data_IF_092000511934
#
_entry.id   IF_092000511934
#
_cell.length_a   1.000
_cell.length_b   1.000
_cell.length_c   1.000
_cell.angle_alpha   90.00
_cell.angle_beta   90.00
_cell.angle_gamma   90.00
#
_symmetry.space_group_name_H-M   'P 1'
#
loop_
_entity.id
_entity.type
_entity.pdbx_description
1 polymer ?
#
# COMPACT_ATOMS: atom_id res chain seq x y z
N UNK A 1 -19.69 -19.04 -40.08
CA UNK A 1 -19.77 -18.94 -38.51
C UNK A 1 -17.94 -17.86 -38.50
N UNK A 2 -18.39 -16.83 -37.62
CA UNK A 2 -17.35 -15.89 -37.58
C UNK A 2 -18.05 -14.46 -36.95
N UNK A 3 -18.86 -14.85 -35.61
CA UNK A 3 -19.48 -13.29 -35.08
C UNK A 3 -19.57 -13.54 -33.93
N UNK A 4 -19.35 -14.57 -33.24
CA UNK A 4 -18.97 -14.77 -31.75
C UNK A 4 -17.72 -14.67 -30.90
N UNK A 5 -16.75 -14.93 -31.90
CA UNK A 5 -15.22 -14.55 -31.04
C UNK A 5 -14.70 -13.07 -30.85
N UNK A 6 -15.04 -12.65 -31.24
CA UNK A 6 -14.51 -10.75 -31.25
C UNK A 6 -15.43 -10.49 -29.71
N UNK A 7 -16.60 -10.33 -29.02
CA UNK A 7 -17.60 -10.11 -28.13
C UNK A 7 -16.82 -10.68 -26.40
N UNK A 8 -16.58 -11.99 -26.58
CA UNK A 8 -15.93 -12.35 -25.36
C UNK A 8 -14.46 -11.84 -25.02
N UNK A 9 -13.59 -12.01 -26.24
CA UNK A 9 -12.27 -11.10 -25.82
C UNK A 9 -12.44 -9.69 -25.48
N UNK A 10 -13.04 -8.93 -25.71
CA UNK A 10 -13.07 -7.53 -25.56
C UNK A 10 -13.74 -8.11 -23.56
N UNK A 11 -14.88 -8.59 -23.77
CA UNK A 11 -15.69 -8.65 -21.77
C UNK A 11 -14.09 -8.96 -21.14
N UNK A 12 -13.68 -9.83 -21.19
CA UNK A 12 -12.05 -10.22 -20.55
C UNK A 12 -11.32 -9.58 -20.90
N UNK A 13 -10.74 -8.38 -21.17
CA UNK A 13 -10.00 -7.31 -21.09
C UNK A 13 -11.05 -6.13 -20.49
N UNK A 14 -12.44 -5.89 -20.47
CA UNK A 14 -12.66 -4.88 -19.23
C UNK A 14 -12.47 -5.48 -17.67
N UNK A 15 -13.23 -6.98 -17.79
CA UNK A 15 -13.13 -7.48 -16.63
C UNK A 15 -11.77 -7.78 -15.46
N UNK A 16 -10.50 -7.89 -16.57
CA UNK A 16 -9.07 -7.02 -15.96
C UNK A 16 -8.67 -6.15 -15.47
N UNK A 17 -9.43 -5.12 -16.55
CA UNK A 17 -8.49 -3.41 -15.82
C UNK A 17 -9.99 -3.33 -14.56
N UNK A 18 -11.09 -3.91 -14.16
CA UNK A 18 -11.79 -3.55 -13.69
C UNK A 18 -12.06 -4.27 -11.99
N UNK A 19 -11.07 -5.44 -11.85
CA UNK A 19 -10.93 -6.27 -10.83
C UNK A 19 -10.14 -5.96 -10.00
N UNK A 20 -8.78 -5.63 -10.52
CA UNK A 20 -7.44 -4.34 -10.15
C UNK A 20 -8.08 -3.48 -9.37
N UNK A 21 -8.86 -2.02 -9.78
CA UNK A 21 -8.80 -1.52 -8.85
C UNK A 21 -9.67 -1.27 -7.82
N UNK A 22 -10.66 -2.15 -7.52
CA UNK A 22 -11.53 -2.53 -6.62
C UNK A 22 -10.29 -3.14 -5.69
N UNK A 23 -9.76 -4.18 -6.04
CA UNK A 23 -8.67 -5.19 -5.46
C UNK A 23 -7.96 -4.16 -4.93
N UNK A 24 -7.51 -2.95 -5.10
CA UNK A 24 -6.43 -2.37 -4.92
C UNK A 24 -7.35 -1.20 -3.84
N UNK A 25 -8.16 -0.91 -3.86
CA UNK A 25 -9.24 0.21 -3.18
C UNK A 25 -9.49 -0.94 -1.72
N UNK A 26 -9.41 -2.02 -1.92
CA UNK A 26 -9.37 -2.80 -0.84
C UNK A 26 -8.69 -2.73 0.83
N UNK A 27 -6.91 -3.12 -0.46
CA UNK A 27 -5.83 -2.71 0.66
C UNK A 27 -5.64 -1.19 1.43
N UNK A 28 -5.98 -0.02 0.87
CA UNK A 28 -6.18 1.16 1.80
C UNK A 28 -6.56 0.98 3.03
N UNK A 29 -7.91 0.06 2.82
CA UNK A 29 -9.26 0.48 4.02
C UNK A 29 -8.80 -0.79 4.83
N UNK A 30 -7.20 -1.95 4.88
CA UNK A 30 -6.62 -2.15 5.71
C UNK A 30 -6.30 -1.23 6.58
N UNK A 31 -6.02 -0.33 6.51
CA UNK A 31 -4.76 0.46 7.40
C UNK A 31 -5.54 1.88 7.46
N UNK A 32 -5.45 1.99 8.59
CA UNK A 32 -6.11 3.55 9.53
C UNK A 32 -4.67 4.14 8.85
N UNK A 33 -5.04 5.62 8.16
CA UNK A 33 -4.30 6.86 8.13
C UNK A 33 -4.10 7.42 9.43
N UNK A 34 -3.29 7.98 9.91
CA UNK A 34 -2.51 8.81 10.75
C UNK A 34 -1.66 9.88 10.75
N UNK A 35 -2.23 11.24 9.97
CA UNK A 35 -2.00 11.94 9.18
C UNK A 35 -0.75 13.06 9.94
N UNK A 36 0.44 13.15 9.54
CA UNK A 36 1.54 13.71 9.73
C UNK A 36 2.47 13.18 11.03
N UNK A 37 2.67 12.03 11.07
CA UNK A 37 3.07 11.20 11.78
C UNK A 37 3.69 9.90 11.35
N UNK A 38 5.19 9.68 11.52
CA UNK A 38 5.99 8.42 11.64
C UNK A 38 6.62 7.95 12.41
N UNK A 39 7.01 7.01 11.89
CA UNK A 39 7.37 6.02 13.19
C UNK A 39 8.72 6.06 13.07
N UNK A 40 9.09 5.81 14.28
CA UNK A 40 10.62 5.96 14.94
C UNK A 40 11.52 4.67 14.75
N UNK A 41 11.08 3.23 14.05
CA UNK A 41 11.58 2.31 13.66
C UNK A 41 12.19 2.24 13.06
N UNK A 42 13.26 1.40 12.44
CA UNK A 42 13.95 1.38 11.55
C UNK A 42 12.79 0.68 10.18
N UNK A 43 12.80 0.83 9.21
CA UNK A 43 11.98 0.10 8.02
C UNK A 43 12.43 -0.80 7.68
N UNK A 44 11.78 -2.05 7.66
CA UNK A 44 11.82 -3.47 7.39
C UNK A 44 12.48 -3.38 5.55
N UNK A 45 11.61 -2.35 4.82
CA UNK A 45 12.05 -2.18 3.76
C UNK A 45 11.42 -0.95 2.95
N UNK A 46 12.10 -0.32 2.20
CA UNK A 46 12.14 0.91 1.74
C UNK A 46 11.34 1.02 -0.12
N UNK A 47 9.84 1.36 -0.25
CA UNK A 47 9.98 0.82 -1.63
C UNK A 47 10.26 2.42 -2.26
N UNK A 48 10.76 3.00 -2.88
CA UNK A 48 11.46 4.08 -3.93
C UNK A 48 9.84 4.05 -4.81
N UNK A 49 10.11 5.57 -5.34
CA UNK A 49 9.18 5.77 -6.48
C UNK A 49 7.48 5.47 -6.85
N UNK A 50 6.77 5.24 -5.67
CA UNK A 50 5.94 4.66 -5.64
C UNK A 50 4.52 5.56 -6.34
N UNK A 51 3.92 4.99 -6.51
CA UNK A 51 3.03 6.16 -8.13
C UNK A 51 1.41 6.12 -7.05
N UNK A 52 1.16 5.26 -6.16
CA UNK A 52 0.23 5.78 -4.84
C UNK A 52 0.17 4.84 -4.22
N UNK A 53 -0.83 5.82 -2.56
CA UNK A 53 -0.98 5.00 -1.08
C UNK A 53 -0.97 3.54 -1.50
N UNK A 54 -1.87 3.38 -2.29
CA UNK A 54 -2.21 2.17 -2.73
C UNK A 54 -1.42 1.00 -3.11
N UNK A 55 -0.23 1.66 -3.59
CA UNK A 55 0.96 0.44 -4.20
C UNK A 55 1.78 0.19 -2.84
N UNK A 56 1.69 0.84 -1.64
CA UNK A 56 2.01 0.75 -0.53
C UNK A 56 1.90 0.02 0.59
N UNK A 57 0.32 -0.25 0.38
CA UNK A 57 -0.59 -0.72 1.35
C UNK A 57 -0.62 -1.91 0.59
N UNK A 58 -0.98 -2.09 -0.65
CA UNK A 58 -0.46 -3.96 -1.44
C UNK A 58 0.49 -4.05 -1.44
N UNK A 59 1.79 -3.49 -1.12
CA UNK A 59 3.28 -4.17 -1.17
C UNK A 59 3.98 -4.74 0.71
N UNK A 60 2.90 -3.64 0.96
CA UNK A 60 2.99 -4.57 2.29
C UNK A 60 1.97 -5.64 2.65
N UNK A 61 0.62 -5.46 1.97
CA UNK A 61 -0.18 -6.68 2.43
C UNK A 61 0.46 -8.19 1.60
N UNK A 62 0.99 -7.99 0.65
CA UNK A 62 1.85 -9.08 -0.07
C UNK A 62 3.02 -9.44 0.18
N UNK A 63 4.31 -8.71 1.11
CA UNK A 63 4.93 -8.66 1.85
C UNK A 63 5.36 -10.38 2.09
N UNK A 64 6.29 -11.31 1.80
CA UNK A 64 6.39 -12.93 2.24
C UNK A 64 7.38 -12.41 3.02
N UNK A 65 8.69 -11.81 3.07
CA UNK A 65 10.22 -11.88 4.02
C UNK A 65 10.00 -11.39 5.25
N UNK A 66 8.84 -11.01 5.37
CA UNK A 66 8.37 -10.55 6.67
C UNK A 66 7.15 -9.99 6.89
N UNK A 67 6.56 -10.25 8.09
CA UNK A 67 5.08 -9.87 8.29
C UNK A 67 4.81 -8.23 8.52
N UNK A 68 4.55 -7.33 7.52
CA UNK A 68 4.42 -6.31 7.10
C UNK A 68 3.08 -5.76 8.00
N UNK A 69 3.25 -4.96 8.92
CA UNK A 69 2.15 -4.25 9.75
C UNK A 69 1.88 -3.35 10.26
N UNK A 70 2.72 -2.38 9.70
CA UNK A 70 2.51 -0.85 9.74
C UNK A 70 3.22 -0.16 8.48
N UNK A 71 3.32 0.90 7.61
CA UNK A 71 4.12 2.03 6.84
C UNK A 71 3.90 3.10 7.04
N UNK A 72 4.90 3.79 6.68
CA UNK A 72 5.17 5.54 6.40
C UNK A 72 5.05 5.71 4.97
N UNK A 73 4.27 7.18 4.42
CA UNK A 73 4.27 7.37 3.02
C UNK A 73 4.81 8.76 2.95
N UNK A 74 5.97 8.85 3.12
CA UNK A 74 6.73 10.05 2.84
C UNK A 74 6.18 11.15 1.12
N UNK A 75 5.43 11.99 1.54
CA UNK A 75 5.18 12.54 0.22
C UNK A 75 5.99 13.18 -0.83
N UNK A 76 6.96 13.74 0.01
CA UNK A 76 8.25 14.73 -0.28
C UNK A 76 9.26 14.03 -1.16
N UNK A 77 9.57 12.88 -0.67
CA UNK A 77 10.39 11.85 -0.91
C UNK A 77 10.39 10.49 -1.95
N UNK A 78 8.54 10.91 -1.91
CA UNK A 78 8.01 9.87 -2.59
C UNK A 78 8.40 8.05 -2.40
N UNK A 79 8.45 8.07 -1.03
CA UNK A 79 8.72 6.58 -0.83
C UNK A 79 8.10 6.27 0.07
N UNK A 80 8.01 4.84 0.36
CA UNK A 80 7.06 4.36 1.56
C UNK A 80 8.26 3.24 2.67
N UNK A 81 8.27 3.57 3.74
CA UNK A 81 8.93 2.37 4.53
C UNK A 81 7.61 1.87 5.40
N UNK A 82 8.36 0.48 4.86
CA UNK A 82 7.40 -0.61 5.45
C UNK A 82 7.64 -1.22 6.92
N UNK A 83 7.19 -1.43 7.49
CA UNK A 83 7.24 -2.08 8.82
C UNK A 83 6.95 -3.04 9.23
N UNK A 84 7.88 -4.48 9.96
CA UNK A 84 7.20 -5.49 10.72
C UNK A 84 6.41 -5.23 12.30
N UNK A 85 6.40 -3.80 12.40
CA UNK A 85 5.61 -3.97 14.25
C UNK A 85 4.28 -2.42 13.41
N UNK A 86 3.93 -2.09 14.49
CA UNK A 86 3.04 -1.42 15.15
C UNK A 86 3.78 -0.25 16.41
N UNK A 87 3.46 1.24 16.38
CA UNK A 87 3.76 1.37 17.69
C UNK A 87 2.97 1.16 19.47
N UNK A 88 1.70 0.47 18.83
CA UNK A 88 0.98 -0.56 19.90
C UNK A 88 2.29 -1.60 20.79
N UNK A 89 3.07 -2.18 19.97
CA UNK A 89 4.18 -3.05 20.11
C UNK A 89 5.27 -2.46 21.40
N UNK A 90 4.52 -1.11 21.34
CA UNK A 90 5.60 -0.32 22.44
C UNK A 90 7.27 -0.86 22.57
N UNK A 91 7.84 -0.82 21.22
CA UNK A 91 9.25 -1.13 20.36
C UNK A 91 9.36 0.19 19.94
N UNK A 92 8.38 1.05 19.71
CA UNK A 92 8.72 2.02 18.37
C UNK A 92 7.68 3.12 19.05
N UNK A 93 7.64 3.87 18.61
CA UNK A 93 6.32 5.49 18.82
C UNK A 93 6.57 6.27 18.03
N UNK A 94 5.49 7.13 17.74
CA UNK A 94 5.38 7.93 16.16
C UNK A 94 5.24 9.31 17.03
N UNK A 95 6.24 9.94 15.83
CA UNK A 95 6.15 11.62 15.95
C UNK A 95 6.02 12.64 14.83
N UNK A 96 5.88 13.46 15.11
CA UNK A 96 5.33 14.00 14.01
C UNK A 96 7.00 14.23 12.98
N UNK A 97 5.98 14.24 11.97
CA UNK A 97 6.05 14.44 10.50
C UNK A 97 5.55 15.78 9.53
N UNK A 98 6.08 17.22 8.91
CA UNK A 98 5.33 17.71 8.19
C UNK A 98 5.12 16.74 6.82
N UNK A 99 5.83 15.74 6.79
CA UNK A 99 6.02 15.22 5.22
C UNK A 99 4.91 13.53 5.12
N UNK A 100 5.15 13.17 6.29
CA UNK A 100 5.04 11.78 6.06
C UNK A 100 3.41 11.62 6.93
N UNK A 101 2.84 10.74 6.55
CA UNK A 101 1.60 10.29 7.12
C UNK A 101 1.91 8.64 7.59
N UNK A 102 1.55 8.03 8.61
CA UNK A 102 1.74 6.58 9.31
C UNK A 102 0.25 5.86 8.96
N UNK A 103 0.31 4.83 8.45
CA UNK A 103 -0.62 4.14 8.35
C UNK A 103 -0.38 2.49 8.98
N UNK A 104 -1.80 2.00 9.64
CA UNK A 104 -1.48 1.03 10.79
C UNK A 104 -2.89 -0.41 10.14
#
# INVERSE_FOLDING_TARGET
MSGHVTTLALLMLFVAAGETSEYLKSFQNLFARMPQLQMTAMPSLVVVNFSSIEECSRDCVQQTSFDCRSFDVDNQRRVCLLYNSTHEDGKAFLRESSTTDHYR
#
